data_IF_040025068913
#
_entry.id   IF_040025068913
#
_cell.length_a   1.000
_cell.length_b   1.000
_cell.length_c   1.000
_cell.angle_alpha   90.00
_cell.angle_beta   90.00
_cell.angle_gamma   90.00
#
_symmetry.space_group_name_H-M   'P 1'
#
loop_
_entity.id
_entity.type
_entity.pdbx_description
1 polymer ?
#
# COMPACT_ATOMS: atom_id res chain seq x y z
N UNK A 1 -9.29 -19.91 35.51
CA UNK A 1 -8.54 -19.33 35.46
C UNK A 1 -7.91 -19.65 36.54
N UNK A 2 -6.61 -19.30 36.19
CA UNK A 2 -5.23 -19.77 36.71
C UNK A 2 -4.98 -18.46 37.64
N UNK A 3 -5.06 -18.25 39.22
CA UNK A 3 -4.32 -17.29 40.02
C UNK A 3 -3.23 -17.04 40.08
N UNK A 4 -2.89 -15.87 40.25
CA UNK A 4 -1.74 -15.39 40.43
C UNK A 4 -0.61 -16.29 41.73
N UNK A 5 -1.31 -16.90 42.84
CA UNK A 5 -1.37 -17.82 43.88
C UNK A 5 -1.13 -19.62 43.04
N UNK A 6 -1.76 -20.06 41.91
CA UNK A 6 -1.65 -20.97 41.08
C UNK A 6 -0.49 -20.89 40.26
N UNK A 7 0.45 -19.63 39.89
CA UNK A 7 1.10 -19.93 39.09
C UNK A 7 2.83 -19.81 39.99
N UNK A 8 2.64 -19.06 41.13
CA UNK A 8 3.98 -18.56 41.87
C UNK A 8 3.91 -19.66 42.90
N UNK A 9 3.12 -20.27 43.11
CA UNK A 9 3.20 -21.23 44.33
C UNK A 9 2.26 -20.38 45.50
N UNK A 10 2.20 -20.86 46.78
CA UNK A 10 2.01 -20.55 47.81
C UNK A 10 2.84 -20.09 48.98
N UNK A 11 4.25 -19.91 48.53
CA UNK A 11 5.57 -19.76 49.55
C UNK A 11 5.82 -18.51 49.21
N UNK A 12 5.29 -17.99 47.84
CA UNK A 12 5.99 -16.70 46.68
C UNK A 12 5.84 -15.44 47.90
N UNK A 13 6.50 -14.79 47.86
CA UNK A 13 6.49 -13.26 49.33
C UNK A 13 5.67 -12.39 49.03
N UNK A 14 5.01 -11.66 49.50
CA UNK A 14 4.39 -10.58 49.07
C UNK A 14 4.75 -9.69 48.13
N UNK A 15 6.03 -9.16 47.95
CA UNK A 15 6.60 -8.46 47.38
C UNK A 15 7.15 -8.94 46.02
N UNK A 16 7.01 -10.36 45.82
CA UNK A 16 7.19 -11.04 44.67
C UNK A 16 5.88 -11.20 43.77
N UNK A 17 4.70 -10.97 44.78
CA UNK A 17 3.33 -11.16 43.54
C UNK A 17 3.14 -9.89 43.13
N UNK A 18 3.51 -8.64 43.83
CA UNK A 18 3.39 -7.26 43.25
C UNK A 18 4.54 -7.01 41.91
N UNK A 19 5.28 -7.82 42.40
CA UNK A 19 6.28 -7.67 41.17
C UNK A 19 5.92 -8.05 39.51
N UNK A 20 5.38 -9.36 39.91
CA UNK A 20 4.42 -10.32 38.92
C UNK A 20 3.54 -9.54 38.46
N UNK A 21 2.66 -9.10 39.16
CA UNK A 21 1.24 -8.43 38.73
C UNK A 21 1.62 -7.17 38.29
N UNK A 22 2.68 -6.32 38.69
CA UNK A 22 3.32 -4.76 38.08
C UNK A 22 3.89 -5.63 36.66
N UNK A 23 3.95 -6.83 36.68
CA UNK A 23 4.99 -7.39 34.87
C UNK A 23 4.30 -7.63 33.82
N UNK A 24 3.15 -8.36 34.36
CA UNK A 24 1.89 -8.71 33.78
C UNK A 24 1.69 -7.58 33.48
N UNK A 25 0.81 -6.26 33.89
CA UNK A 25 -0.18 -5.34 33.40
C UNK A 25 0.57 -4.32 32.92
N UNK A 26 2.10 -4.28 32.71
CA UNK A 26 2.65 -3.72 31.66
C UNK A 26 3.27 -4.59 30.34
N UNK A 27 3.10 -5.83 30.47
CA UNK A 27 3.18 -6.36 29.30
C UNK A 27 1.68 -6.57 28.74
N UNK A 28 0.76 -6.86 29.53
CA UNK A 28 -0.26 -6.25 28.81
C UNK A 28 -1.13 -4.84 28.49
N UNK A 29 -0.18 -3.91 29.01
CA UNK A 29 -0.23 -2.56 28.49
C UNK A 29 0.75 -2.33 27.01
N UNK A 30 1.42 -3.15 26.97
CA UNK A 30 1.93 -3.20 25.55
C UNK A 30 1.68 -3.88 24.17
N UNK A 31 1.04 -5.26 24.71
CA UNK A 31 0.44 -6.21 23.75
C UNK A 31 -0.96 -5.04 23.68
N UNK A 32 -1.66 -4.05 24.28
CA UNK A 32 -2.75 -3.41 23.76
C UNK A 32 -2.62 -2.51 23.34
N UNK A 33 -1.24 -1.07 23.61
CA UNK A 33 -0.89 -0.62 22.49
C UNK A 33 -0.51 -0.94 21.59
N UNK A 34 0.42 -1.88 20.98
CA UNK A 34 0.96 -2.39 19.89
C UNK A 34 -0.33 -2.91 19.19
N UNK A 35 -1.01 -3.61 19.56
CA UNK A 35 -2.86 -3.91 18.70
C UNK A 35 -3.34 -3.02 18.21
N UNK A 36 -3.35 -1.75 19.57
CA UNK A 36 -4.35 -0.75 18.82
C UNK A 36 -3.71 0.10 17.36
N UNK A 37 -1.39 0.36 17.83
CA UNK A 37 -1.18 0.21 16.72
C UNK A 37 -1.34 -0.61 15.41
N UNK A 38 -1.19 -1.45 15.54
CA UNK A 38 -1.61 -2.31 14.00
C UNK A 38 -3.12 -2.01 13.81
N UNK A 39 -4.02 -2.12 14.78
CA UNK A 39 -5.36 -1.80 14.21
C UNK A 39 -5.47 -0.45 13.05
N UNK A 40 -5.06 0.54 14.36
CA UNK A 40 -4.76 1.97 13.79
C UNK A 40 -3.97 1.82 12.05
N UNK A 41 -2.30 1.62 12.21
CA UNK A 41 -2.03 1.62 11.01
C UNK A 41 -2.58 0.80 9.80
N UNK A 42 -3.55 -0.17 10.02
CA UNK A 42 -4.52 -1.26 8.99
C UNK A 42 -5.72 -0.09 9.00
N UNK A 43 -5.95 0.29 9.54
CA UNK A 43 -7.60 1.28 9.43
C UNK A 43 -7.10 2.50 8.59
N UNK A 44 -6.52 3.36 9.16
CA UNK A 44 -5.86 4.05 8.49
C UNK A 44 -5.69 4.54 6.95
N UNK A 45 -6.04 3.39 6.45
CA UNK A 45 -5.53 3.45 4.71
C UNK A 45 -6.75 3.69 4.43
N UNK A 46 -7.61 3.44 5.21
CA UNK A 46 -9.18 3.85 4.64
C UNK A 46 -9.45 5.24 4.16
N UNK A 47 -8.45 5.98 3.58
CA UNK A 47 -8.71 7.59 3.32
C UNK A 47 -10.27 7.69 1.63
N UNK A 48 -10.80 8.35 2.07
CA UNK A 48 -11.89 8.70 1.59
C UNK A 48 -11.49 9.34 0.06
N UNK A 49 -11.79 8.76 -1.05
CA UNK A 49 -11.75 8.98 -2.37
C UNK A 49 -12.67 9.68 -2.92
N UNK A 50 -13.59 11.06 -1.99
CA UNK A 50 -14.43 11.73 -2.19
C UNK A 50 -15.93 10.89 -1.92
N UNK A 51 -16.94 11.59 -2.81
CA UNK A 51 -18.22 10.44 -2.69
C UNK A 51 -18.10 8.97 -2.97
N UNK A 52 -16.81 8.50 -3.72
CA UNK A 52 -17.09 6.97 -4.15
C UNK A 52 -16.25 6.07 -2.76
N UNK A 53 -17.56 5.41 -2.89
CA UNK A 53 -17.56 3.98 -1.95
C UNK A 53 -15.92 3.38 -1.78
N UNK A 54 -14.55 3.34 -1.32
CA UNK A 54 -13.71 2.92 -1.57
C UNK A 54 -13.85 1.18 -1.16
N UNK A 55 -14.75 1.00 -0.56
CA UNK A 55 -14.96 -0.35 -0.32
C UNK A 55 -15.99 -1.37 -1.18
N UNK A 56 -16.55 -0.54 -2.35
CA UNK A 56 -17.06 -0.99 -3.61
C UNK A 56 -16.01 -1.44 -4.67
N UNK A 57 -15.46 -2.50 -4.92
CA UNK A 57 -14.27 -2.98 -5.81
C UNK A 57 -14.86 -2.69 -7.20
N UNK A 58 -16.40 -2.62 -7.59
CA UNK A 58 -16.81 -2.66 -9.32
C UNK A 58 -16.53 -0.64 -9.02
N UNK A 59 -17.00 0.05 -8.29
CA UNK A 59 -16.97 1.68 -8.60
C UNK A 59 -15.13 2.19 -8.87
N UNK A 60 -14.39 1.42 -7.72
CA UNK A 60 -13.55 1.89 -8.03
C UNK A 60 -12.65 0.96 -9.57
N UNK A 61 -13.20 0.23 -10.32
CA UNK A 61 -12.70 -0.37 -11.64
C UNK A 61 -12.38 0.71 -12.90
N UNK A 62 -13.32 1.97 -13.04
CA UNK A 62 -13.16 2.97 -13.93
C UNK A 62 -12.94 2.57 -15.02
N UNK A 63 -12.42 2.89 -15.82
CA UNK A 63 -11.97 2.76 -17.59
C UNK A 63 -11.11 2.23 -17.46
N UNK A 64 -11.04 0.81 -17.50
CA UNK A 64 -9.76 -0.32 -17.07
C UNK A 64 -9.24 0.16 -17.97
N UNK A 65 -7.81 -0.57 -18.06
CA UNK A 65 -7.20 -0.90 -19.85
C UNK A 65 -6.19 -1.84 -19.49
N UNK A 66 -5.94 -2.43 -20.27
CA UNK A 66 -4.75 -3.17 -20.49
C UNK A 66 -3.74 -2.95 -20.68
N UNK A 67 -2.25 -3.58 -20.30
CA UNK A 67 -1.54 -3.13 -20.20
C UNK A 67 -0.62 -2.30 -21.18
N UNK A 68 -1.01 -2.99 -22.42
CA UNK A 68 -0.56 -3.08 -24.06
C UNK A 68 -0.97 -1.62 -24.36
N UNK A 69 -2.62 -1.21 -24.42
CA UNK A 69 -3.41 -0.11 -24.38
C UNK A 69 -2.62 0.90 -23.55
N UNK A 70 -2.51 0.84 -22.53
CA UNK A 70 -1.56 1.85 -21.61
C UNK A 70 0.00 2.45 -22.02
N UNK A 71 0.52 1.27 -22.20
CA UNK A 71 2.01 1.55 -22.71
C UNK A 71 1.93 2.42 -24.12
N UNK A 72 1.17 1.69 -25.22
CA UNK A 72 1.14 2.45 -26.62
C UNK A 72 0.21 3.96 -26.05
N UNK A 73 -0.39 4.36 -24.97
CA UNK A 73 -0.75 5.99 -24.80
C UNK A 73 -0.19 6.66 -24.20
N UNK A 74 1.04 5.97 -23.40
CA UNK A 74 1.81 6.53 -22.32
C UNK A 74 3.22 6.83 -23.29
N UNK A 75 3.77 5.63 -24.14
CA UNK A 75 4.50 5.87 -25.58
C UNK A 75 4.42 7.27 -26.46
N UNK A 76 2.74 7.60 -26.62
CA UNK A 76 2.80 8.92 -27.38
C UNK A 76 3.01 9.80 -26.42
N UNK A 77 2.86 10.09 -25.19
CA UNK A 77 3.21 11.30 -24.47
C UNK A 77 5.01 11.00 -24.38
N UNK A 78 5.56 9.89 -24.11
CA UNK A 78 6.88 10.16 -23.74
C UNK A 78 7.14 8.84 -23.91
N UNK A 79 8.31 8.46 -25.31
CA UNK A 79 8.94 7.47 -26.06
C UNK A 79 9.79 7.07 -25.12
N UNK A 80 10.40 7.99 -24.76
CA UNK A 80 11.99 7.52 -24.07
C UNK A 80 11.55 6.81 -22.79
N UNK A 81 10.53 6.30 -22.07
CA UNK A 81 10.22 5.47 -21.31
C UNK A 81 10.35 4.03 -21.27
N UNK A 82 10.82 3.58 -20.40
CA UNK A 82 11.23 1.76 -20.66
C UNK A 82 9.96 0.69 -19.98
N UNK A 83 9.31 -0.05 -20.35
CA UNK A 83 8.77 -1.17 -19.81
C UNK A 83 9.45 -2.69 -19.94
N UNK A 84 9.49 -3.15 -18.81
CA UNK A 84 9.91 -4.21 -18.44
C UNK A 84 9.03 -4.91 -17.38
N UNK A 85 9.00 -6.22 -17.98
CA UNK A 85 8.61 -7.46 -16.56
C UNK A 85 9.26 -7.65 -15.98
N UNK A 86 8.73 -7.62 -14.63
CA UNK A 86 9.80 -8.36 -13.63
C UNK A 86 10.04 -9.88 -13.59
N UNK A 87 10.95 -10.07 -13.35
CA UNK A 87 11.72 -11.37 -13.02
C UNK A 87 11.12 -11.95 -12.41
N UNK A 88 11.03 -11.57 -11.17
CA UNK A 88 10.25 -11.82 -9.45
C UNK A 88 8.73 -12.23 -9.64
N UNK A 89 8.21 -11.54 -10.42
CA UNK A 89 6.47 -11.59 -10.18
C UNK A 89 5.97 -11.01 -11.49
N UNK A 90 5.54 -11.91 -12.37
CA UNK A 90 5.35 -12.38 -13.58
C UNK A 90 4.14 -11.43 -13.88
N UNK A 91 2.77 -11.11 -12.82
CA UNK A 91 2.00 -10.00 -12.85
C UNK A 91 2.19 -8.68 -12.83
N UNK A 92 3.44 -8.21 -12.58
CA UNK A 92 4.16 -6.83 -12.21
C UNK A 92 5.19 -6.27 -13.27
N UNK A 93 4.84 -5.07 -14.17
CA UNK A 93 5.93 -4.40 -14.89
C UNK A 93 6.38 -3.55 -13.96
N UNK A 94 7.85 -2.91 -14.61
CA UNK A 94 8.79 -1.38 -13.79
C UNK A 94 8.54 -0.83 -15.28
N UNK A 95 8.45 0.30 -15.09
CA UNK A 95 8.97 1.73 -15.59
C UNK A 95 9.80 2.31 -15.17
N UNK A 96 10.93 2.66 -16.27
CA UNK A 96 12.13 2.56 -16.29
C UNK A 96 12.20 4.42 -17.07
N UNK A 97 13.03 5.51 -17.16
CA UNK A 97 13.81 6.12 -17.61
C UNK A 97 15.21 5.34 -18.35
N UNK A 98 15.47 6.14 -19.33
CA UNK A 98 17.36 6.02 -19.17
C UNK A 98 18.00 6.95 -18.60
N UNK A 99 18.90 7.33 -17.76
CA UNK A 99 19.19 8.79 -17.00
C UNK A 99 20.52 8.11 -17.19
N UNK A 100 21.80 9.29 -17.75
CA UNK A 100 23.42 9.69 -17.10
C UNK A 100 22.95 9.56 -15.69
N UNK A 101 24.03 8.40 -15.09
CA UNK A 101 24.57 8.91 -13.60
C UNK A 101 25.98 8.89 -13.94
N UNK A 102 26.44 9.42 -12.99
CA UNK A 102 27.82 9.53 -12.82
C UNK A 102 28.20 8.68 -11.78
N UNK A 103 29.34 7.69 -12.25
CA UNK A 103 29.97 6.72 -11.32
C UNK A 103 30.70 7.43 -10.18
N UNK A 104 30.54 6.79 -9.40
CA UNK A 104 31.05 7.46 -8.24
C UNK A 104 32.62 7.05 -8.09
N UNK A 105 33.01 6.16 -8.24
CA UNK A 105 34.89 5.64 -9.01
C UNK A 105 35.15 6.24 -10.01
N UNK A 106 34.29 6.40 -11.08
CA UNK A 106 35.53 6.50 -12.34
C UNK A 106 35.11 8.08 -12.71
N UNK A 107 33.85 8.49 -12.17
CA UNK A 107 33.63 9.90 -12.91
C UNK A 107 32.61 9.96 -14.00
N UNK A 108 32.63 8.67 -14.66
CA UNK A 108 32.48 8.45 -15.86
C UNK A 108 30.77 8.83 -16.03
N UNK A 109 29.98 9.86 -16.63
CA UNK A 109 28.79 9.33 -16.85
C UNK A 109 28.39 8.39 -18.16
N UNK A 110 27.61 7.37 -17.18
CA UNK A 110 27.46 6.01 -17.93
C UNK A 110 25.79 5.87 -17.94
N UNK A 111 25.02 5.68 -19.08
CA UNK A 111 23.56 5.64 -19.18
C UNK A 111 23.01 4.20 -18.69
N UNK A 112 22.32 4.71 -17.78
CA UNK A 112 21.68 3.50 -16.80
C UNK A 112 19.67 3.52 -16.69
N UNK A 113 19.47 2.71 -16.68
CA UNK A 113 18.04 2.61 -16.44
C UNK A 113 17.67 3.15 -14.79
N UNK A 114 17.14 4.23 -14.97
CA UNK A 114 16.22 4.93 -13.95
C UNK A 114 15.11 4.36 -13.45
N UNK A 115 14.88 3.60 -12.08
CA UNK A 115 13.47 2.83 -11.80
C UNK A 115 12.52 4.47 -11.53
N UNK A 116 11.20 4.19 -12.09
CA UNK A 116 10.39 5.08 -11.92
C UNK A 116 8.75 4.82 -11.00
N UNK A 117 8.46 3.31 -11.23
CA UNK A 117 7.17 2.98 -10.80
C UNK A 117 7.22 1.26 -11.17
N UNK A 118 6.52 0.71 -10.16
CA UNK A 118 5.53 -0.72 -10.53
C UNK A 118 4.49 -0.16 -11.31
N UNK A 119 3.66 -1.15 -12.09
CA UNK A 119 2.42 -1.47 -12.31
C UNK A 119 2.08 -2.55 -12.87
N UNK A 120 0.79 -2.89 -12.83
CA UNK A 120 0.44 -4.20 -13.41
C UNK A 120 0.76 -4.37 -14.86
N UNK A 121 0.69 -5.91 -15.36
CA UNK A 121 0.75 -6.83 -16.43
C UNK A 121 0.41 -7.54 -16.28
N UNK A 122 -0.44 -7.08 -17.77
CA UNK A 122 -1.79 -7.96 -18.24
C UNK A 122 -3.20 -6.57 -17.98
N UNK A 123 -3.73 -6.38 -17.19
CA UNK A 123 -5.08 -5.44 -16.45
C UNK A 123 -4.79 -4.54 -15.30
N UNK A 124 -4.84 -3.25 -15.79
CA UNK A 124 -4.73 -1.71 -15.20
C UNK A 124 -6.47 -1.09 -14.60
N UNK A 125 -6.67 -1.38 -13.48
CA UNK A 125 -7.89 -0.44 -12.92
C UNK A 125 -7.56 1.20 -13.53
N UNK A 126 -8.59 1.45 -13.40
CA UNK A 126 -8.38 3.09 -13.62
C UNK A 126 -7.99 3.77 -12.36
N UNK A 127 -8.06 3.63 -11.31
CA UNK A 127 -8.01 3.90 -9.51
C UNK A 127 -7.45 2.22 -9.24
N UNK A 128 -6.47 2.82 -7.85
CA UNK A 128 -6.24 1.51 -7.44
C UNK A 128 -6.97 0.73 -6.19
N UNK A 129 -6.99 -0.58 -6.85
CA UNK A 129 -7.94 -1.30 -5.58
C UNK A 129 -7.55 -1.62 -4.45
N UNK A 130 -8.22 -1.82 -3.54
CA UNK A 130 -6.68 -2.71 -2.55
C UNK A 130 -8.21 -3.85 -2.14
N UNK A 131 -7.63 -5.09 -2.15
CA UNK A 131 -8.63 -6.21 -1.89
C UNK A 131 -7.60 -6.41 -0.32
N UNK A 132 -8.60 -7.04 0.00
CA UNK A 132 -8.99 -7.26 1.24
C UNK A 132 -9.25 -8.64 2.02
N UNK A 133 -8.67 -9.06 2.59
CA UNK A 133 -9.53 -10.47 3.56
C UNK A 133 -9.83 -10.71 4.84
N UNK A 134 -10.76 -11.38 5.03
CA UNK A 134 -11.25 -11.74 6.22
C UNK A 134 -10.11 -12.16 7.41
N UNK A 135 -9.81 -11.61 8.28
CA UNK A 135 -8.45 -12.52 9.20
C UNK A 135 -9.06 -12.52 10.70
N UNK A 136 -8.78 -13.06 11.51
CA UNK A 136 -9.47 -13.27 12.57
C UNK A 136 -8.40 -13.45 13.61
N UNK A 137 -8.79 -11.56 14.55
CA UNK A 137 -7.94 -11.69 15.79
C UNK A 137 -8.16 -11.56 16.49
N UNK A 138 -7.62 -12.29 17.65
CA UNK A 138 -8.35 -12.16 19.27
C UNK A 138 -9.04 -10.78 19.91
N UNK A 139 -10.20 -11.06 20.17
CA UNK A 139 -10.93 -9.97 20.27
C UNK A 139 -10.34 -9.68 22.14
N UNK A 140 -10.13 -8.28 22.14
CA UNK A 140 -9.45 -7.45 23.63
C UNK A 140 -10.63 -7.66 24.67
N UNK A 141 -11.99 -7.27 24.13
CA UNK A 141 -12.77 -7.14 25.15
C UNK A 141 -13.93 -8.56 25.29
N UNK A 142 -13.69 -9.24 24.65
CA UNK A 142 -14.62 -10.17 24.55
C UNK A 142 -13.55 -11.61 25.06
N UNK A 143 -13.23 -12.12 26.14
CA UNK A 143 -12.36 -13.25 26.77
C UNK A 143 -12.09 -14.28 26.11
N UNK A 144 -11.59 -14.69 24.74
CA UNK A 144 -11.88 -15.76 24.33
C UNK A 144 -12.26 -15.55 22.91
N UNK A 145 -12.71 -14.19 22.59
CA UNK A 145 -14.12 -14.05 21.56
C UNK A 145 -12.46 -14.00 20.71
N UNK A 146 -12.66 -13.70 19.50
CA UNK A 146 -12.11 -13.58 17.50
C UNK A 146 -13.26 -12.58 16.80
N UNK A 147 -12.42 -11.33 16.63
CA UNK A 147 -12.69 -10.64 15.96
C UNK A 147 -12.40 -10.87 14.19
N UNK A 148 -13.66 -10.55 13.46
CA UNK A 148 -13.18 -10.30 12.16
C UNK A 148 -12.41 -9.11 11.66
N UNK A 149 -11.26 -8.83 11.18
CA UNK A 149 -10.93 -7.93 11.09
C UNK A 149 -10.08 -7.88 9.41
N UNK A 150 -10.53 -7.14 8.25
CA UNK A 150 -10.61 -7.28 7.03
C UNK A 150 -8.61 -6.81 7.36
N UNK A 151 -7.95 -7.56 6.79
CA UNK A 151 -6.15 -7.27 6.69
C UNK A 151 -6.40 -7.16 5.31
N UNK A 152 -5.73 -6.15 5.10
CA UNK A 152 -4.84 -5.75 3.62
C UNK A 152 -4.19 -6.78 3.09
N UNK A 153 -4.36 -7.34 2.07
CA UNK A 153 -3.76 -8.81 1.33
C UNK A 153 -2.80 -8.21 0.32
N UNK A 154 -3.75 -7.36 -0.56
CA UNK A 154 -2.80 -7.20 -2.30
C UNK A 154 -3.00 -5.69 -2.64
N UNK A 155 -2.63 -4.78 -3.25
CA UNK A 155 -3.35 -4.22 -4.62
C UNK A 155 -2.79 -4.42 -5.36
N UNK A 156 -4.44 -3.74 -6.80
CA UNK A 156 -3.77 -4.05 -7.94
C UNK A 156 -4.14 -2.41 -8.15
N UNK A 157 -2.76 -2.05 -8.85
CA UNK A 157 -2.61 -0.80 -9.11
C UNK A 157 -3.13 -0.37 -9.91
N UNK A 158 -3.58 0.79 -10.48
CA UNK A 158 -4.35 2.03 -11.09
C UNK A 158 -3.64 2.68 -11.88
N UNK A 159 -4.27 2.75 -13.09
CA UNK A 159 -3.44 4.01 -14.27
C UNK A 159 -3.16 5.09 -14.12
N UNK A 160 -4.35 5.69 -13.54
CA UNK A 160 -4.22 6.64 -12.69
C UNK A 160 -2.94 7.31 -11.70
N UNK A 161 -3.00 6.14 -10.60
CA UNK A 161 -1.90 6.21 -10.07
C UNK A 161 -0.15 5.92 -10.62
N UNK A 162 -0.10 5.10 -11.36
CA UNK A 162 1.35 5.37 -12.62
C UNK A 162 1.44 6.96 -13.12
N UNK A 163 0.28 7.04 -13.45
CA UNK A 163 0.34 8.81 -14.52
C UNK A 163 0.79 9.79 -13.94
N UNK A 164 0.32 9.80 -12.36
CA UNK A 164 0.37 10.77 -11.41
C UNK A 164 1.89 10.68 -10.65
N UNK A 165 2.86 9.51 -10.84
CA UNK A 165 4.11 9.25 -10.52
C UNK A 165 4.94 9.73 -11.62
N UNK A 166 4.31 9.48 -13.00
CA UNK A 166 5.11 10.23 -14.20
C UNK A 166 4.90 11.80 -13.97
N UNK A 167 4.15 12.21 -14.04
CA UNK A 167 3.71 13.89 -14.06
C UNK A 167 4.38 14.46 -12.93
N UNK A 168 4.39 13.70 -11.66
CA UNK A 168 5.49 14.45 -10.46
C UNK A 168 6.62 14.08 -10.97
N UNK A 169 7.28 13.31 -11.66
CA UNK A 169 8.49 13.01 -12.07
C UNK A 169 8.82 14.01 -13.11
N UNK A 170 8.07 14.96 -13.27
CA UNK A 170 8.01 16.13 -14.94
C UNK A 170 7.88 14.95 -16.17
N UNK A 171 8.01 13.72 -15.91
CA UNK A 171 8.05 13.33 -17.41
C UNK A 171 6.78 13.27 -18.45
N UNK A 172 5.61 13.23 -17.80
CA UNK A 172 4.65 13.87 -18.83
C UNK A 172 3.84 15.23 -18.26
N UNK A 173 2.94 15.60 -19.36
CA UNK A 173 2.11 16.90 -18.48
C UNK A 173 0.55 16.41 -18.00
N UNK A 174 0.52 17.32 -17.17
CA UNK A 174 -1.22 16.99 -16.60
C UNK A 174 -2.13 17.25 -18.09
N UNK A 175 -1.59 18.13 -18.51
CA UNK A 175 -2.68 18.35 -19.53
C UNK A 175 -2.52 17.52 -20.70
N UNK A 176 -1.29 16.44 -20.99
CA UNK A 176 -1.18 15.52 -22.12
C UNK A 176 -1.86 14.48 -21.61
N UNK A 177 -1.49 13.98 -19.79
CA UNK A 177 -2.71 12.88 -19.89
C UNK A 177 -4.18 13.76 -19.79
N UNK A 178 -4.61 14.48 -19.73
CA UNK A 178 -6.33 14.58 -20.12
C UNK A 178 -6.75 14.43 -21.14
N UNK A 179 -5.87 14.60 -21.95
CA UNK A 179 -6.12 14.62 -23.59
C UNK A 179 -6.72 12.95 -23.83
N UNK A 180 -5.27 12.14 -23.63
CA UNK A 180 -4.64 10.99 -23.64
C UNK A 180 -5.75 9.52 -23.15
N UNK A 181 -5.81 10.30 -21.71
CA UNK A 181 -6.56 9.44 -20.74
C UNK A 181 -7.49 10.56 -20.24
N UNK A 182 -9.12 10.35 -21.02
CA UNK A 182 -10.20 11.44 -20.68
C UNK A 182 -10.92 10.67 -18.86
N UNK A 183 -10.71 11.42 -18.13
CA UNK A 183 -11.29 10.80 -16.86
C UNK A 183 -12.34 10.35 -16.58
N UNK A 184 -12.96 8.89 -16.20
CA UNK A 184 -14.49 9.39 -15.73
C UNK A 184 -14.46 10.31 -14.08
N UNK A 185 -14.83 10.87 -13.95
CA UNK A 185 -15.70 11.71 -12.72
C UNK A 185 -14.25 12.10 -11.70
N UNK A 186 -14.45 13.42 -11.65
CA UNK A 186 -13.06 13.87 -10.22
C UNK A 186 -12.61 12.74 -9.48
N UNK A 187 -11.25 12.95 -9.36
CA UNK A 187 -10.85 12.18 -8.14
C UNK A 187 -10.18 13.12 -7.45
N UNK A 188 -10.51 12.92 -6.04
CA UNK A 188 -9.56 14.18 -5.19
C UNK A 188 -8.12 13.90 -5.13
N UNK A 189 -7.87 12.45 -4.79
CA UNK A 189 -6.49 11.83 -5.04
C UNK A 189 -5.96 12.25 -6.62
N UNK A 190 -6.66 12.16 -7.55
CA UNK A 190 -5.63 12.65 -8.77
C UNK A 190 -5.44 14.09 -8.62
N UNK A 191 -5.95 15.20 -8.15
CA UNK A 191 -5.46 16.96 -7.98
C UNK A 191 -3.98 16.46 -6.92
N UNK A 192 -4.36 15.84 -5.53
CA UNK A 192 -3.57 15.48 -4.54
C UNK A 192 -2.20 14.96 -5.14
N UNK A 193 -2.40 14.10 -6.26
CA UNK A 193 -1.33 13.17 -6.77
C UNK A 193 -0.47 13.76 -7.64
N UNK A 194 -1.44 14.59 -8.19
CA UNK A 194 -0.71 15.73 -9.46
C UNK A 194 -0.15 16.75 -9.45
N UNK A 195 -0.18 17.57 -8.13
CA UNK A 195 -0.24 18.87 -7.53
C UNK A 195 2.03 18.61 -7.28
#
# INVERSE_FOLDING_TARGET
>A
MLTVKDILGPLASKEQRIRYEGTVAKTQAVSSAALAQEISSTSATTAKDGEIDVTNTLAQLGRPLTTQQFIQRVKRLNGNLVFEKSNSDSTKMGVYIMAYQRDNLTQSLRRKKRFICGMENGYMPERSVRHWEPDKIPDPDLRGGWKIVKKFTRETRGWRTVLARLVRQRLITKTQVEKYFPPIGDSFNWQALTS
#
